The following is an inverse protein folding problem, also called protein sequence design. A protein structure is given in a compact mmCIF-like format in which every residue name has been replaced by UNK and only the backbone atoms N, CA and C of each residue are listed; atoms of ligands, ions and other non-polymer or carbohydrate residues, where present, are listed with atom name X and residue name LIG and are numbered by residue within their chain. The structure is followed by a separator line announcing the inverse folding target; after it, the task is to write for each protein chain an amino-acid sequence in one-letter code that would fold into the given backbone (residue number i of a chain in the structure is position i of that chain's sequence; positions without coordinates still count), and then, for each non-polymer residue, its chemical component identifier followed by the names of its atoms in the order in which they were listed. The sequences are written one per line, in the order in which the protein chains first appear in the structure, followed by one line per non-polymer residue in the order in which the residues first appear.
data_IF_340827936202
#
_entry.id   IF_340827936202
#
_cell.length_a   1.000
_cell.length_b   1.000
_cell.length_c   1.000
_cell.angle_alpha   90.00
_cell.angle_beta   90.00
_cell.angle_gamma   90.00
#
_symmetry.space_group_name_H-M   'P 1'
#
loop_
_entity.id
_entity.type
_entity.pdbx_description
1 polymer ?
#
# COMPACT_ATOMS: atom_id res chain seq x y z
N UNK A 1 45.76 -2.49 28.90
CA UNK A 1 44.92 -3.49 28.70
C UNK A 1 43.45 -2.59 28.56
N UNK A 2 43.43 -1.87 27.07
CA UNK A 2 42.64 -0.42 26.33
C UNK A 2 41.63 -1.49 26.22
N UNK A 3 40.44 -1.07 26.85
CA UNK A 3 39.34 -1.34 26.28
C UNK A 3 38.56 -0.97 25.12
N UNK A 4 38.90 -1.89 23.84
CA UNK A 4 38.26 -1.82 22.40
C UNK A 4 36.74 -1.66 22.89
N UNK A 5 36.20 -0.49 23.16
CA UNK A 5 34.91 -0.08 23.58
C UNK A 5 34.07 -0.13 21.94
N UNK A 6 33.51 -1.27 21.06
CA UNK A 6 32.83 -1.75 19.73
C UNK A 6 32.23 -0.45 19.45
N UNK A 7 32.35 0.38 18.62
CA UNK A 7 31.50 1.15 18.22
C UNK A 7 30.03 0.83 17.50
N UNK A 8 29.35 0.96 18.50
CA UNK A 8 27.39 0.43 18.20
C UNK A 8 27.07 1.62 17.01
N UNK A 9 26.55 1.23 16.27
CA UNK A 9 26.03 1.96 15.14
C UNK A 9 24.85 2.37 15.88
N UNK A 10 24.00 3.85 16.23
CA UNK A 10 23.44 4.57 16.70
C UNK A 10 22.50 4.76 15.22
N UNK A 11 22.19 3.92 14.75
CA UNK A 11 20.98 3.53 13.72
C UNK A 11 19.43 2.97 14.51
N UNK A 12 18.38 2.98 14.31
CA UNK A 12 17.93 2.34 14.81
C UNK A 12 16.21 2.71 14.59
N UNK A 13 15.32 1.97 14.34
CA UNK A 13 13.86 2.79 14.33
C UNK A 13 13.47 2.74 15.38
N UNK A 14 12.23 3.93 14.91
CA UNK A 14 11.92 4.99 16.22
C UNK A 14 10.90 3.78 16.77
N UNK A 15 11.01 3.98 18.11
CA UNK A 15 10.55 2.94 19.24
C UNK A 15 9.50 3.13 19.13
N UNK A 16 8.45 4.45 19.06
CA UNK A 16 7.45 4.82 18.93
C UNK A 16 6.52 4.59 18.37
N UNK A 17 7.06 4.53 16.85
CA UNK A 17 6.85 3.82 15.51
C UNK A 17 6.78 2.43 15.44
N UNK A 18 7.93 1.91 15.95
CA UNK A 18 7.50 0.39 15.64
C UNK A 18 6.47 0.05 16.95
N UNK A 19 6.51 0.94 18.10
CA UNK A 19 5.36 0.12 19.19
C UNK A 19 3.78 0.61 18.69
N UNK A 20 3.84 1.56 17.55
CA UNK A 20 2.81 1.67 16.84
C UNK A 20 2.22 0.77 15.96
N UNK A 21 3.58 0.46 15.35
CA UNK A 21 2.61 -0.78 13.99
C UNK A 21 2.42 -2.38 14.44
N UNK A 22 2.88 -2.32 15.62
CA UNK A 22 2.84 -3.79 16.53
C UNK A 22 1.35 -4.77 16.27
N UNK A 23 0.08 -3.86 15.77
CA UNK A 23 -1.19 -4.27 15.80
C UNK A 23 -1.86 -3.34 14.77
N UNK A 24 -1.39 -4.37 13.47
CA UNK A 24 -1.99 -3.82 12.62
C UNK A 24 -3.65 -4.53 12.09
N UNK A 25 -4.63 -3.37 11.64
CA UNK A 25 -6.18 -4.49 11.25
C UNK A 25 -5.59 -5.48 10.02
N UNK A 26 -5.03 -5.34 9.62
CA UNK A 26 -4.13 -6.59 8.39
C UNK A 26 -4.18 -7.76 9.42
N UNK A 27 -2.92 -7.60 10.54
CA UNK A 27 -3.23 -8.96 11.47
C UNK A 27 -3.92 -9.47 11.83
N UNK A 28 -5.09 -8.74 12.29
CA UNK A 28 -6.53 -9.23 12.85
C UNK A 28 -6.93 -9.61 11.99
N UNK A 29 -7.05 -9.24 10.79
CA UNK A 29 -7.91 -9.83 9.63
C UNK A 29 -7.12 -11.43 9.43
N UNK A 30 -5.81 -11.11 9.05
CA UNK A 30 -5.35 -12.47 8.75
C UNK A 30 -5.48 -13.89 10.29
N UNK A 31 -5.45 -13.03 10.99
CA UNK A 31 -5.70 -14.43 12.28
C UNK A 31 -7.61 -14.72 12.22
N UNK A 32 -8.25 -13.74 11.82
CA UNK A 32 -9.31 -14.07 11.99
C UNK A 32 -9.28 -15.35 10.32
N UNK A 33 -9.34 -14.99 9.79
CA UNK A 33 -8.89 -16.17 8.34
C UNK A 33 -8.08 -16.97 8.95
N UNK A 34 -7.22 -17.43 9.62
CA UNK A 34 -6.33 -18.54 9.62
C UNK A 34 -7.10 -19.49 10.83
N UNK A 35 -8.13 -18.75 11.18
CA UNK A 35 -9.33 -19.68 12.38
C UNK A 35 -10.51 -20.11 11.35
N UNK A 36 -10.94 -19.66 10.30
CA UNK A 36 -11.62 -20.16 8.98
C UNK A 36 -11.59 -21.97 9.58
N UNK A 37 -12.95 -22.43 9.29
CA UNK A 37 -13.13 -23.81 8.99
C UNK A 37 -12.93 -24.27 7.57
N UNK A 38 -11.94 -25.18 7.52
CA UNK A 38 -11.87 -25.60 6.20
C UNK A 38 -12.89 -26.49 6.02
N UNK A 39 -13.89 -26.96 6.54
CA UNK A 39 -14.73 -28.15 6.31
C UNK A 39 -15.82 -26.70 6.39
N UNK A 40 -16.53 -25.48 6.16
CA UNK A 40 -17.44 -24.89 5.97
C UNK A 40 -17.20 -24.93 4.69
N UNK A 41 -18.29 -25.00 3.88
CA UNK A 41 -18.70 -24.69 2.28
C UNK A 41 -18.76 -22.80 2.15
N UNK A 42 -19.44 -22.71 3.02
CA UNK A 42 -20.33 -21.18 3.16
C UNK A 42 -19.06 -19.82 2.70
N UNK A 43 -19.37 -19.42 1.65
CA UNK A 43 -18.48 -18.12 1.27
C UNK A 43 -18.20 -17.11 2.08
N UNK A 44 -16.58 -16.73 2.61
CA UNK A 44 -16.36 -15.76 3.30
C UNK A 44 -16.56 -14.58 2.64
N UNK A 45 -17.20 -13.63 3.18
CA UNK A 45 -17.07 -12.06 2.87
C UNK A 45 -16.60 -11.04 3.45
N UNK A 46 -15.12 -10.51 2.96
CA UNK A 46 -13.91 -10.02 3.56
C UNK A 46 -14.79 -8.61 3.64
N UNK A 47 -15.34 -8.01 4.93
CA UNK A 47 -15.50 -6.75 5.06
C UNK A 47 -14.55 -5.83 5.62
N UNK A 48 -13.26 -6.46 5.81
CA UNK A 48 -12.51 -5.65 6.24
C UNK A 48 -11.37 -4.89 5.38
N UNK A 49 -11.16 -5.40 3.70
CA UNK A 49 -10.70 -4.65 2.96
C UNK A 49 -11.11 -3.39 2.58
N UNK A 50 -10.21 -2.68 3.08
CA UNK A 50 -9.66 -0.87 2.38
C UNK A 50 -9.79 -0.79 0.99
N UNK A 51 -9.11 -1.88 0.02
CA UNK A 51 -9.01 -1.95 -1.37
C UNK A 51 -10.16 -2.41 -1.84
N UNK A 52 -11.15 -1.93 -2.41
CA UNK A 52 -12.32 -2.21 -3.36
C UNK A 52 -11.82 -2.85 -4.54
N UNK A 53 -10.52 -2.83 -5.39
CA UNK A 53 -10.14 -3.42 -6.32
C UNK A 53 -10.27 -5.05 -6.75
N UNK A 54 -10.64 -6.09 -5.31
CA UNK A 54 -10.71 -7.17 -5.76
C UNK A 54 -12.26 -7.46 -6.30
N UNK A 55 -13.25 -6.47 -6.07
CA UNK A 55 -14.34 -6.81 -6.17
C UNK A 55 -14.88 -6.29 -8.02
N UNK A 56 -15.51 -7.42 -8.55
CA UNK A 56 -15.35 -7.34 -10.15
C UNK A 56 -16.13 -6.01 -10.38
N UNK A 57 -16.96 -5.92 -9.85
CA UNK A 57 -17.74 -4.20 -9.91
C UNK A 57 -17.18 -3.08 -9.75
N UNK A 58 -16.31 -2.91 -8.90
CA UNK A 58 -15.45 -2.09 -8.51
C UNK A 58 -14.25 -1.96 -9.56
N UNK A 59 -14.52 -1.50 -10.87
CA UNK A 59 -13.51 -1.15 -12.23
C UNK A 59 -13.25 0.02 -12.77
N UNK A 60 -11.96 0.45 -12.85
CA UNK A 60 -11.41 1.72 -13.32
C UNK A 60 -12.27 1.96 -14.58
N UNK A 61 -13.20 3.42 -14.80
CA UNK A 61 -13.91 3.88 -16.00
C UNK A 61 -13.28 3.53 -17.43
N UNK A 62 -13.72 3.37 -18.25
CA UNK A 62 -13.05 3.16 -19.14
C UNK A 62 -12.52 5.08 -19.91
N UNK A 63 -12.86 5.83 -19.79
CA UNK A 63 -12.35 6.51 -19.93
C UNK A 63 -11.00 7.03 -18.97
N UNK A 64 -10.77 6.53 -17.90
CA UNK A 64 -9.66 6.78 -17.55
C UNK A 64 -8.39 5.63 -18.07
N UNK A 65 -8.58 5.07 -18.52
CA UNK A 65 -7.93 3.87 -19.06
C UNK A 65 -7.20 4.35 -20.17
N UNK A 66 -8.35 5.13 -21.34
CA UNK A 66 -7.84 5.60 -22.71
C UNK A 66 -7.03 6.74 -22.15
N UNK A 67 -7.24 7.28 -21.53
CA UNK A 67 -6.71 8.54 -20.87
C UNK A 67 -5.01 8.47 -20.55
N UNK A 68 -4.68 7.33 -20.15
CA UNK A 68 -3.40 6.46 -19.57
C UNK A 68 -2.72 6.68 -20.94
N UNK A 69 -3.77 5.59 -21.45
CA UNK A 69 -2.44 4.98 -22.97
C UNK A 69 -2.78 6.54 -23.60
N UNK A 70 -3.39 7.23 -23.87
CA UNK A 70 -3.13 8.44 -24.99
C UNK A 70 -2.06 9.23 -24.06
N UNK A 71 -1.82 9.12 -23.04
CA UNK A 71 -0.60 10.36 -22.04
C UNK A 71 0.48 9.35 -22.24
N UNK A 72 0.31 7.79 -22.79
CA UNK A 72 1.72 7.00 -23.01
C UNK A 72 2.10 7.30 -24.49
N UNK A 73 1.21 7.32 -25.58
CA UNK A 73 1.76 7.17 -27.00
C UNK A 73 1.87 8.59 -27.00
N UNK A 74 1.38 9.03 -26.26
CA UNK A 74 1.77 11.20 -26.47
C UNK A 74 3.27 11.26 -26.50
N UNK A 75 4.29 10.55 -25.58
CA UNK A 75 5.31 10.91 -24.90
C UNK A 75 5.57 12.21 -24.09
N UNK A 76 4.69 13.04 -24.17
CA UNK A 76 4.50 14.62 -23.23
C UNK A 76 4.83 14.61 -21.86
N UNK A 77 4.20 12.93 -21.48
CA UNK A 77 4.77 13.31 -19.36
C UNK A 77 5.48 12.74 -19.03
N UNK A 78 6.64 12.16 -19.75
CA UNK A 78 7.90 11.41 -19.23
C UNK A 78 9.15 11.72 -18.70
N UNK A 79 8.62 13.25 -18.47
CA UNK A 79 9.79 13.82 -17.54
C UNK A 79 9.37 14.01 -16.31
N UNK A 80 10.17 15.03 -15.37
CA UNK A 80 9.76 15.11 -13.86
C UNK A 80 9.08 16.55 -14.07
N UNK A 81 8.05 16.18 -13.34
CA UNK A 81 6.96 17.37 -13.08
C UNK A 81 7.54 18.38 -11.87
N UNK A 82 6.68 19.72 -11.01
CA UNK A 82 7.38 20.21 -10.68
C UNK A 82 7.08 19.62 -8.99
N UNK A 83 7.34 20.20 -7.89
CA UNK A 83 7.31 19.41 -6.49
C UNK A 83 5.37 19.45 -6.27
N UNK A 84 5.13 20.53 -6.82
CA UNK A 84 3.31 20.23 -6.89
C UNK A 84 2.94 19.77 -8.00
N UNK A 85 3.24 18.84 -8.71
CA UNK A 85 2.92 18.54 -10.00
C UNK A 85 2.55 19.07 -11.27
N UNK A 86 1.87 18.78 -12.21
CA UNK A 86 1.96 19.53 -13.19
C UNK A 86 0.80 20.35 -13.76
N UNK A 87 0.96 21.82 -14.19
CA UNK A 87 0.06 22.82 -13.68
C UNK A 87 -1.32 22.37 -14.52
N UNK A 88 -1.51 21.33 -15.47
CA UNK A 88 -2.83 21.47 -16.27
C UNK A 88 -3.76 20.10 -15.51
N UNK A 89 -3.02 19.45 -14.31
CA UNK A 89 -3.32 18.43 -13.98
C UNK A 89 -4.12 19.20 -12.39
N UNK A 90 -3.71 20.68 -11.95
CA UNK A 90 -4.07 21.18 -10.89
C UNK A 90 -5.13 21.96 -11.13
N UNK A 91 -5.48 22.18 -11.91
CA UNK A 91 -6.78 23.15 -12.64
C UNK A 91 -7.87 22.27 -12.78
#
# INVERSE_FOLDING_TARGET
MEKNGAKRWNFGANEVVERSSSLSIREYLNTLISNLDAGDARTVIPLGHGDPSPFPRFSTDPSAVEAICDSVRSAKFNNYSSASGIPVARK
#
